data_IF_226943767883
#
_entry.id   IF_226943767883
#
_cell.length_a   1.000
_cell.length_b   1.000
_cell.length_c   1.000
_cell.angle_alpha   90.00
_cell.angle_beta   90.00
_cell.angle_gamma   90.00
#
_symmetry.space_group_name_H-M   'P 1'
#
loop_
_entity.id
_entity.type
_entity.pdbx_description
1 polymer ?
#
# COMPACT_ATOMS: atom_id res chain seq x y z
N UNK A 1 0.62 -22.81 44.91
CA UNK A 1 0.98 -22.65 43.29
C UNK A 1 1.03 -21.10 42.79
N UNK A 2 -0.10 -20.64 43.85
CA UNK A 2 0.10 -18.90 43.51
C UNK A 2 1.08 -18.06 43.99
N UNK A 3 1.59 -18.28 45.43
CA UNK A 3 3.26 -17.54 46.00
C UNK A 3 4.39 -17.78 44.71
N UNK A 4 4.19 -19.05 44.54
CA UNK A 4 5.36 -19.26 43.15
C UNK A 4 4.95 -18.67 41.98
N UNK A 5 4.11 -18.08 41.80
CA UNK A 5 3.89 -17.30 40.34
C UNK A 5 4.15 -16.42 40.77
N UNK A 6 3.74 -15.31 41.97
CA UNK A 6 4.22 -14.09 42.31
C UNK A 6 5.72 -13.91 42.78
N UNK A 7 6.28 -14.68 42.78
CA UNK A 7 7.73 -14.29 42.77
C UNK A 7 8.30 -15.01 41.63
N UNK A 8 7.97 -15.21 40.69
CA UNK A 8 8.16 -15.65 39.12
C UNK A 8 8.14 -14.37 38.95
N UNK A 9 7.13 -13.66 38.82
CA UNK A 9 7.08 -12.40 38.13
C UNK A 9 7.93 -11.37 39.14
N UNK A 10 8.38 -11.21 39.79
CA UNK A 10 9.12 -9.83 40.70
C UNK A 10 10.85 -10.08 40.11
N UNK A 11 11.49 -11.44 39.69
CA UNK A 11 12.77 -11.70 39.34
C UNK A 11 12.62 -11.21 37.71
N UNK A 12 11.72 -11.58 36.62
CA UNK A 12 12.37 -11.13 35.67
C UNK A 12 12.36 -9.77 35.06
N UNK A 13 12.97 -9.28 34.20
CA UNK A 13 13.44 -7.75 33.59
C UNK A 13 12.29 -7.16 32.94
N UNK A 14 10.44 -7.88 33.45
CA UNK A 14 9.85 -7.24 33.50
C UNK A 14 8.77 -6.71 34.84
N UNK A 15 9.36 -6.41 35.56
CA UNK A 15 8.77 -6.01 36.69
C UNK A 15 8.71 -4.33 36.73
N UNK A 16 8.87 -3.67 35.75
CA UNK A 16 8.33 -2.51 35.10
C UNK A 16 7.25 -2.51 33.66
N UNK A 17 6.64 -3.50 33.27
CA UNK A 17 6.36 -3.41 31.96
C UNK A 17 4.59 -3.69 32.74
N UNK A 18 3.59 -3.08 32.38
CA UNK A 18 2.37 -3.49 33.08
C UNK A 18 1.65 -4.20 31.72
N UNK A 19 1.05 -5.13 32.18
CA UNK A 19 0.07 -6.32 31.23
C UNK A 19 -0.36 -5.83 30.24
N UNK A 20 -1.23 -4.67 29.60
CA UNK A 20 -1.38 -3.68 29.55
C UNK A 20 -0.56 -3.25 28.28
N UNK A 21 0.97 -2.62 28.66
CA UNK A 21 1.63 -1.96 27.70
C UNK A 21 2.18 -3.46 26.77
N UNK A 22 2.66 -4.18 27.38
CA UNK A 22 2.83 -5.78 26.57
C UNK A 22 2.11 -6.37 26.13
N UNK A 23 0.69 -6.08 26.15
CA UNK A 23 0.14 -6.46 25.37
C UNK A 23 -0.17 -5.86 23.95
N UNK A 24 -0.04 -4.01 24.49
CA UNK A 24 -0.30 -3.10 23.35
C UNK A 24 1.06 -3.36 22.56
N UNK A 25 2.28 -3.57 23.14
CA UNK A 25 3.37 -4.17 22.23
C UNK A 25 3.49 -4.90 21.32
N UNK A 26 2.99 -6.37 22.12
CA UNK A 26 2.68 -7.04 20.87
C UNK A 26 1.54 -7.30 19.54
N UNK A 27 0.32 -6.87 20.17
CA UNK A 27 -0.44 -6.33 19.27
C UNK A 27 -0.19 -5.06 17.97
N UNK A 28 0.50 -4.23 18.71
CA UNK A 28 1.35 -3.36 17.33
C UNK A 28 2.39 -3.82 16.64
N UNK A 29 3.19 -4.60 16.99
CA UNK A 29 4.30 -5.35 16.33
C UNK A 29 3.91 -6.47 15.55
N UNK A 30 2.58 -7.14 15.52
CA UNK A 30 1.72 -7.81 14.88
C UNK A 30 1.58 -7.43 13.46
N UNK A 31 0.80 -5.99 13.58
CA UNK A 31 0.11 -5.30 12.56
C UNK A 31 0.73 -4.71 12.07
N UNK A 32 2.53 -4.17 12.54
CA UNK A 32 3.74 -3.68 11.96
C UNK A 32 3.99 -4.77 10.81
N UNK A 33 4.09 -5.89 11.19
CA UNK A 33 4.77 -6.98 10.31
C UNK A 33 3.67 -7.11 9.66
N UNK A 34 2.64 -7.69 9.54
CA UNK A 34 0.85 -7.70 9.00
C UNK A 34 1.52 -6.89 8.16
N UNK A 35 1.62 -5.41 8.04
CA UNK A 35 1.55 -4.30 7.03
C UNK A 35 3.11 -4.06 5.91
N UNK A 36 3.92 -4.36 6.45
CA UNK A 36 5.03 -4.53 5.60
C UNK A 36 4.94 -6.08 4.73
N UNK A 37 4.37 -6.90 5.09
CA UNK A 37 4.24 -8.29 4.21
C UNK A 37 3.59 -7.78 3.15
N UNK A 38 2.19 -6.92 3.28
CA UNK A 38 0.96 -6.75 2.26
C UNK A 38 1.60 -5.51 1.71
N UNK A 39 2.62 -5.07 1.96
CA UNK A 39 3.37 -4.23 1.22
C UNK A 39 4.31 -3.66 0.21
N UNK A 40 4.59 -5.55 1.21
CA UNK A 40 6.38 -5.65 -0.20
C UNK A 40 6.04 -5.87 -1.66
N UNK A 41 4.63 -6.52 -1.97
CA UNK A 41 4.27 -6.41 -3.44
C UNK A 41 3.63 -5.51 -4.47
N UNK A 42 3.47 -4.50 -3.06
CA UNK A 42 2.61 -3.18 -3.93
C UNK A 42 4.10 -2.35 -4.84
N UNK A 43 5.35 -2.21 -3.84
CA UNK A 43 6.14 -1.78 -4.61
C UNK A 43 6.80 -1.80 -5.77
N UNK A 44 6.51 -3.74 -5.56
CA UNK A 44 6.55 -3.90 -7.35
C UNK A 44 5.83 -2.93 -8.62
N UNK A 45 4.37 -3.14 -8.30
CA UNK A 45 3.71 -2.85 -8.87
C UNK A 45 3.62 -1.18 -9.11
N UNK A 46 4.06 -0.28 -7.82
CA UNK A 46 4.39 1.11 -7.98
C UNK A 46 5.75 1.09 -9.03
N UNK A 47 6.57 0.02 -9.40
CA UNK A 47 8.01 0.67 -9.66
C UNK A 47 7.51 0.40 -11.37
N UNK A 48 6.54 -0.62 -11.59
CA UNK A 48 6.34 -1.54 -12.76
C UNK A 48 5.40 0.16 -13.91
N UNK A 49 4.50 0.36 -12.62
CA UNK A 49 3.81 1.49 -13.19
C UNK A 49 4.18 2.59 -13.65
N UNK A 50 5.62 3.42 -12.77
CA UNK A 50 6.14 3.91 -13.01
C UNK A 50 6.98 4.08 -14.49
N UNK A 51 7.46 3.17 -13.96
CA UNK A 51 8.55 3.00 -15.28
C UNK A 51 8.58 2.49 -16.20
N UNK A 52 7.80 1.60 -16.86
CA UNK A 52 7.01 1.04 -18.10
C UNK A 52 6.69 2.36 -19.23
N UNK A 53 6.18 3.66 -18.77
CA UNK A 53 5.86 4.65 -19.86
C UNK A 53 7.50 4.72 -20.52
N UNK A 54 8.10 4.87 -19.75
CA UNK A 54 9.26 5.15 -19.87
C UNK A 54 10.34 4.44 -20.97
N UNK A 55 9.85 3.25 -20.29
CA UNK A 55 10.86 1.91 -21.67
C UNK A 55 10.06 1.95 -22.80
N UNK A 56 9.05 2.44 -22.66
CA UNK A 56 8.14 2.23 -23.83
C UNK A 56 8.82 4.12 -25.00
N UNK A 57 8.91 4.68 -24.17
CA UNK A 57 9.32 6.06 -24.86
C UNK A 57 10.75 5.91 -25.17
N UNK A 58 11.47 5.25 -24.76
CA UNK A 58 12.95 4.70 -24.37
C UNK A 58 12.78 3.59 -26.06
N UNK A 59 12.25 2.96 -26.23
CA UNK A 59 11.73 2.19 -27.26
C UNK A 59 11.38 3.08 -28.41
N UNK A 60 10.63 3.96 -28.28
CA UNK A 60 10.39 5.17 -29.70
C UNK A 60 11.32 5.76 -29.77
N UNK A 61 12.07 6.11 -29.21
CA UNK A 61 13.78 7.32 -29.76
C UNK A 61 14.35 6.41 -30.12
N UNK A 62 14.49 5.23 -29.76
CA UNK A 62 15.64 3.67 -29.82
C UNK A 62 15.35 3.70 -31.69
N UNK A 63 13.93 3.09 -31.71
CA UNK A 63 13.27 2.69 -33.37
C UNK A 63 13.36 4.09 -34.00
N UNK A 64 13.12 5.40 -33.81
CA UNK A 64 13.33 6.53 -34.85
C UNK A 64 14.70 6.63 -34.90
N UNK A 65 16.02 6.72 -34.22
CA UNK A 65 17.12 6.63 -34.28
C UNK A 65 17.88 6.04 -35.31
N UNK A 66 17.62 4.59 -34.74
CA UNK A 66 17.65 3.56 -36.24
C UNK A 66 16.94 3.88 -37.60
N UNK A 67 16.21 4.12 -37.64
CA UNK A 67 15.17 4.77 -38.43
C UNK A 67 15.69 5.50 -39.39
N UNK A 68 16.27 6.41 -39.03
CA UNK A 68 17.10 7.98 -39.28
C UNK A 68 18.76 7.45 -39.81
N UNK A 69 19.05 6.44 -38.90
CA UNK A 69 20.12 5.72 -39.79
C UNK A 69 20.57 5.12 -40.40
N UNK A 70 19.52 4.18 -41.03
CA UNK A 70 19.76 3.64 -42.14
C UNK A 70 19.06 4.30 -43.48
N UNK A 71 18.72 5.54 -42.96
CA UNK A 71 18.55 6.67 -44.40
C UNK A 71 20.37 7.56 -44.57
N UNK A 72 21.00 7.59 -43.85
CA UNK A 72 22.48 8.19 -43.81
C UNK A 72 23.18 7.69 -45.44
N UNK A 73 22.81 6.71 -45.59
CA UNK A 73 23.17 6.55 -47.22
C UNK A 73 22.76 6.81 -48.49
N UNK A 74 21.20 7.30 -48.21
CA UNK A 74 20.57 6.97 -49.52
C UNK A 74 20.26 8.60 -50.03
N UNK A 75 20.86 8.45 -51.37
CA UNK A 75 20.95 9.22 -52.21
C UNK A 75 19.09 9.85 -52.49
N UNK A 76 18.26 9.43 -52.27
CA UNK A 76 16.94 9.71 -52.38
C UNK A 76 16.24 9.24 -51.28
N UNK A 77 15.54 10.14 -50.25
CA UNK A 77 14.82 10.02 -49.26
C UNK A 77 13.46 9.80 -49.80
N UNK A 78 12.85 8.22 -49.69
CA UNK A 78 11.59 8.14 -49.81
C UNK A 78 11.25 8.13 -48.82
N UNK A 79 9.67 8.37 -48.82
CA UNK A 79 8.75 8.58 -47.05
C UNK A 79 8.40 7.07 -46.98
N UNK A 80 8.21 6.17 -47.73
CA UNK A 80 7.65 4.88 -47.58
C UNK A 80 9.10 3.92 -46.85
N UNK A 81 10.26 4.21 -46.63
CA UNK A 81 11.52 3.55 -46.15
C UNK A 81 11.44 4.01 -44.59
N UNK A 82 10.83 5.63 -44.00
CA UNK A 82 10.79 5.97 -43.04
C UNK A 82 9.48 5.56 -42.52
N UNK A 83 8.53 5.53 -42.67
CA UNK A 83 7.52 5.46 -42.22
C UNK A 83 6.70 4.49 -41.00
N UNK A 84 7.30 3.17 -42.13
CA UNK A 84 7.45 1.87 -41.50
C UNK A 84 8.08 1.57 -40.03
N UNK A 85 9.05 1.92 -40.17
CA UNK A 85 9.63 1.97 -38.66
C UNK A 85 9.89 2.86 -37.86
N UNK A 86 9.29 3.86 -38.42
CA UNK A 86 8.65 5.19 -37.07
C UNK A 86 7.37 4.62 -36.85
N UNK A 87 6.16 4.36 -37.59
CA UNK A 87 5.30 3.38 -37.11
C UNK A 87 5.23 2.05 -35.83
N UNK A 88 6.58 1.41 -36.74
CA UNK A 88 6.49 0.15 -35.37
C UNK A 88 7.33 0.83 -33.69
N UNK A 89 8.11 1.86 -33.86
CA UNK A 89 8.67 2.79 -33.17
C UNK A 89 7.57 3.46 -31.97
N UNK A 90 6.52 3.65 -32.66
CA UNK A 90 5.02 3.99 -31.95
C UNK A 90 4.62 3.01 -30.98
N UNK A 91 4.89 2.31 -31.72
CA UNK A 91 4.02 1.15 -31.13
C UNK A 91 4.68 0.66 -29.89
N UNK A 92 5.95 0.75 -29.27
CA UNK A 92 6.71 0.75 -28.24
C UNK A 92 5.95 1.57 -27.03
N UNK A 93 5.92 2.85 -28.04
CA UNK A 93 4.85 3.40 -26.78
C UNK A 93 3.51 3.05 -26.10
N UNK A 94 2.76 2.65 -26.78
CA UNK A 94 1.17 1.92 -26.71
C UNK A 94 1.95 1.00 -25.81
N UNK A 95 2.72 -0.26 -26.05
CA UNK A 95 2.37 -1.12 -24.86
C UNK A 95 4.24 -1.17 -23.97
N UNK A 96 4.11 0.22 -23.52
CA UNK A 96 4.63 1.01 -22.43
C UNK A 96 3.93 1.20 -21.90
N UNK A 97 2.56 2.18 -22.29
CA UNK A 97 1.42 2.43 -21.83
C UNK A 97 0.75 1.49 -21.08
N UNK A 98 0.39 0.24 -22.01
CA UNK A 98 -0.79 -0.67 -22.01
C UNK A 98 -0.26 -1.59 -20.77
N UNK A 99 1.17 -1.54 -20.41
CA UNK A 99 1.73 -2.46 -18.81
C UNK A 99 1.43 -1.86 -17.89
N UNK A 100 1.67 0.09 -17.93
CA UNK A 100 1.70 1.09 -17.01
C UNK A 100 0.13 0.84 -16.44
N UNK A 101 -0.83 1.63 -17.23
CA UNK A 101 -2.54 1.16 -16.60
C UNK A 101 -3.08 0.65 -15.78
N UNK A 102 -2.34 -1.21 -16.45
CA UNK A 102 -3.12 -1.97 -15.15
C UNK A 102 -2.53 -2.28 -13.70
N UNK A 103 -0.96 -1.70 -13.73
CA UNK A 103 -0.68 -1.79 -12.92
C UNK A 103 -0.31 -0.61 -11.93
N UNK A 104 -1.08 0.60 -12.17
CA UNK A 104 -1.39 1.41 -11.25
C UNK A 104 -2.35 1.22 -10.96
N UNK A 105 -3.36 0.85 -11.63
CA UNK A 105 -5.35 0.78 -11.46
C UNK A 105 -4.89 -0.29 -10.66
N UNK A 106 -3.82 -1.39 -10.44
CA UNK A 106 -3.74 -1.99 -9.62
C UNK A 106 -3.44 -2.01 -8.25
N UNK A 107 -2.13 -0.85 -8.46
CA UNK A 107 -1.73 -0.65 -7.01
C UNK A 107 -3.15 0.05 -6.21
N UNK A 108 -3.31 1.30 -6.56
CA UNK A 108 -4.20 1.83 -6.19
C UNK A 108 -5.09 1.38 -5.75
N UNK A 109 -5.77 -0.38 -6.35
CA UNK A 109 -7.21 -1.38 -5.85
C UNK A 109 -6.57 -1.77 -4.60
N UNK A 110 -5.20 -1.98 -4.56
CA UNK A 110 -4.36 -3.31 -3.51
C UNK A 110 -4.26 -2.31 -1.75
N UNK A 111 -3.80 -0.86 -2.54
CA UNK A 111 -3.54 0.08 -1.32
C UNK A 111 -4.91 0.87 -0.91
N UNK A 112 -5.70 0.69 -1.48
CA UNK A 112 -7.07 1.35 -0.68
C UNK A 112 -7.70 -0.22 -0.23
N UNK A 113 -7.42 -0.90 -0.32
CA UNK A 113 -7.87 -2.46 0.20
C UNK A 113 -7.23 -2.71 1.41
N UNK A 114 -6.00 -2.02 1.23
CA UNK A 114 -4.84 -2.33 2.71
C UNK A 114 -5.03 -1.83 3.68
N UNK A 115 -5.72 -0.36 3.19
CA UNK A 115 -5.73 1.02 4.43
C UNK A 115 -6.68 0.94 4.72
N UNK A 116 -8.06 0.04 4.05
CA UNK A 116 -9.42 -0.71 4.88
C UNK A 116 -9.27 -1.51 5.57
N UNK A 117 -8.27 -2.65 5.91
CA UNK A 117 -7.77 -3.95 6.09
C UNK A 117 -7.31 -3.06 8.04
N UNK A 118 -6.32 -2.78 7.32
CA UNK A 118 -5.34 -2.39 8.55
C UNK A 118 -6.25 -1.64 9.65
N UNK A 119 -6.84 -0.01 9.01
CA UNK A 119 -8.06 0.29 9.96
C UNK A 119 -8.79 -0.60 10.86
N UNK A 120 -9.24 -1.60 10.04
CA UNK A 120 -10.02 -2.40 11.15
C UNK A 120 -9.35 -3.58 12.01
N UNK A 121 -7.84 -4.03 11.61
CA UNK A 121 -7.35 -4.53 12.65
C UNK A 121 -7.03 -3.48 13.74
N UNK A 122 -6.17 -2.28 13.41
CA UNK A 122 -6.38 -0.94 14.55
C UNK A 122 -7.91 -1.38 15.33
N UNK A 123 -8.85 -1.54 14.78
CA UNK A 123 -10.21 -1.05 15.57
C UNK A 123 -10.29 -2.41 16.39
N UNK A 124 -10.04 -3.45 16.13
CA UNK A 124 -10.03 -4.61 16.79
C UNK A 124 -9.13 -5.07 18.06
N UNK A 125 -7.95 -4.50 17.25
CA UNK A 125 -6.45 -4.14 18.32
C UNK A 125 -7.29 -3.23 19.83
N UNK A 126 -7.61 -1.92 19.25
CA UNK A 126 -8.48 -1.54 20.31
C UNK A 126 -9.12 -2.15 21.47
N UNK A 127 -10.51 -2.56 20.71
CA UNK A 127 -11.52 -3.22 21.56
C UNK A 127 -10.97 -4.44 22.21
N UNK A 128 -9.80 -4.81 21.43
CA UNK A 128 -9.56 -6.36 22.90
C UNK A 128 -8.59 -5.64 23.89
N UNK A 129 -7.61 -4.50 23.31
CA UNK A 129 -6.84 -3.88 24.77
C UNK A 129 -8.14 -3.27 25.71
N UNK A 130 -9.17 -2.71 25.22
CA UNK A 130 -10.08 -2.66 26.04
C UNK A 130 -10.81 -3.39 27.10
N UNK A 131 -11.20 -4.33 26.20
CA UNK A 131 -12.06 -6.10 26.85
C UNK A 131 -10.70 -6.45 28.05
N UNK A 132 -9.53 -6.42 27.51
CA UNK A 132 -8.03 -7.09 28.19
C UNK A 132 -7.95 -6.45 30.20
N UNK A 133 -8.45 -5.17 29.48
CA UNK A 133 -7.97 -3.67 30.84
C UNK A 133 -9.09 -3.66 31.62
N UNK A 134 -10.15 -3.33 31.26
CA UNK A 134 -11.28 -3.08 31.60
C UNK A 134 -12.81 -4.42 31.80
N UNK A 135 -12.38 -5.22 31.38
CA UNK A 135 -13.51 -6.27 31.52
C UNK A 135 -15.00 -5.92 30.62
N UNK A 136 -14.89 -4.61 29.85
CA UNK A 136 -16.22 -4.69 29.16
C UNK A 136 -15.94 -4.42 28.11
N UNK A 137 -17.43 -5.38 27.03
CA UNK A 137 -16.93 -5.10 25.72
C UNK A 137 -17.51 -4.04 24.95
N UNK A 138 -16.88 -3.08 24.79
CA UNK A 138 -16.83 -2.11 24.17
C UNK A 138 -17.94 -2.45 22.74
N UNK A 139 -19.19 -2.08 22.74
CA UNK A 139 -20.54 -1.79 22.22
C UNK A 139 -20.35 -1.47 20.68
N UNK A 140 -20.58 -1.69 19.60
CA UNK A 140 -20.21 -1.10 18.42
C UNK A 140 -21.36 0.10 17.60
N UNK A 141 -22.13 -0.01 19.04
CA UNK A 141 -23.05 1.03 18.93
C UNK A 141 -23.18 2.38 19.89
N UNK A 142 -22.32 2.35 20.63
CA UNK A 142 -22.24 3.36 21.74
C UNK A 142 -21.74 4.94 21.13
N UNK A 143 -21.04 4.76 19.40
CA UNK A 143 -20.46 6.05 19.44
C UNK A 143 -21.61 6.94 19.02
N UNK A 144 -22.70 6.08 18.25
CA UNK A 144 -23.77 7.27 17.64
C UNK A 144 -25.03 7.66 18.56
N UNK A 145 -24.51 7.51 20.04
CA UNK A 145 -25.59 8.34 20.99
C UNK A 145 -25.34 9.68 21.02
N UNK A 146 -24.16 9.77 21.55
CA UNK A 146 -22.82 11.03 21.88
C UNK A 146 -23.71 12.21 20.74
N UNK A 147 -23.49 12.15 19.31
CA UNK A 147 -24.13 13.08 18.43
C UNK A 147 -25.48 13.82 18.52
N UNK A 148 -26.07 12.71 19.28
CA UNK A 148 -27.80 13.29 19.44
C UNK A 148 -27.93 13.73 20.57
N UNK A 149 -27.01 14.00 21.30
CA UNK A 149 -26.76 14.79 22.74
C UNK A 149 -26.41 15.83 22.51
N UNK A 150 -25.75 16.20 22.00
CA UNK A 150 -24.64 17.22 21.28
C UNK A 150 -25.66 18.27 20.39
N UNK A 151 -26.43 17.49 19.76
CA UNK A 151 -27.48 18.41 18.74
C UNK A 151 -28.60 19.04 19.72
N UNK A 152 -28.87 18.37 20.67
CA UNK A 152 -30.35 18.69 21.38
C UNK A 152 -30.05 19.60 22.48
N UNK A 153 -28.58 19.86 22.70
CA UNK A 153 -28.44 21.57 23.92
C UNK A 153 -27.99 22.37 23.33
N UNK A 154 -28.56 22.73 21.53
CA UNK A 154 -27.98 23.92 21.08
C UNK A 154 -29.09 24.45 20.52
N UNK A 155 -30.55 24.25 21.03
CA UNK A 155 -31.58 24.24 20.32
C UNK A 155 -32.26 24.99 21.96
N UNK A 156 -31.68 25.99 22.67
CA UNK A 156 -32.55 26.84 24.05
C UNK A 156 -31.38 28.16 24.26
#
# INVERSE_FOLDING_TARGET
>A
AAELHRQHSERGIGAGVSVSDFVTRSLRSQIVEAQASIESGLTFLASVGSTAPFIGLFGTVWGIYHALVGLSGATQVVLDKVAGPVGEALIMTAAGLFVAIPAVLAYNACTRGNRLTLARLDGFAHDLHAYLTTGMRGRPGDRLVDLGAVRAGRGG
#
